data_IF_090780047620
#
_entry.id   IF_090780047620
#
_cell.length_a   1.000
_cell.length_b   1.000
_cell.length_c   1.000
_cell.angle_alpha   90.00
_cell.angle_beta   90.00
_cell.angle_gamma   90.00
#
_symmetry.space_group_name_H-M   'P 1'
#
loop_
_entity.id
_entity.type
_entity.pdbx_description
1 polymer ?
#
# COMPACT_ATOMS: atom_id res chain seq x y z
N UNK A 1 -42.06 21.18 63.53
CA UNK A 1 -41.12 22.37 62.74
C UNK A 1 -39.63 21.58 62.28
N UNK A 2 -38.91 21.35 63.36
CA UNK A 2 -37.47 20.71 63.78
C UNK A 2 -36.95 19.63 62.65
N UNK A 3 -38.18 18.39 62.54
CA UNK A 3 -37.75 17.11 61.58
C UNK A 3 -37.72 17.57 60.62
N UNK A 4 -38.64 18.58 60.24
CA UNK A 4 -38.96 19.49 58.39
C UNK A 4 -37.79 19.87 58.09
N UNK A 5 -37.25 21.04 58.68
CA UNK A 5 -35.88 21.72 58.67
C UNK A 5 -34.73 20.69 58.36
N UNK A 6 -34.53 19.85 59.21
CA UNK A 6 -33.67 18.33 59.01
C UNK A 6 -33.86 17.71 57.56
N UNK A 7 -34.32 17.58 57.43
CA UNK A 7 -35.07 16.81 55.74
C UNK A 7 -34.52 17.79 54.76
N UNK A 8 -35.12 19.13 55.00
CA UNK A 8 -34.72 19.96 53.57
C UNK A 8 -33.26 20.17 53.52
N UNK A 9 -32.31 20.17 55.15
CA UNK A 9 -30.87 20.45 55.08
C UNK A 9 -30.17 19.18 54.51
N UNK A 10 -30.85 18.06 54.95
CA UNK A 10 -30.95 16.80 53.97
C UNK A 10 -30.74 16.43 52.59
N UNK A 11 -31.74 16.92 52.22
CA UNK A 11 -32.15 17.01 50.49
C UNK A 11 -30.78 17.98 49.81
N UNK A 12 -31.23 19.14 50.67
CA UNK A 12 -29.65 20.05 50.27
C UNK A 12 -28.16 19.65 50.05
N UNK A 13 -28.01 18.81 51.28
CA UNK A 13 -26.64 18.37 51.56
C UNK A 13 -26.35 17.13 50.21
N UNK A 14 -27.38 16.33 49.56
CA UNK A 14 -27.33 15.41 49.01
C UNK A 14 -27.40 16.12 47.40
N UNK A 15 -28.08 17.19 47.22
CA UNK A 15 -27.84 18.06 45.89
C UNK A 15 -26.47 18.32 45.43
N UNK A 16 -25.58 19.07 46.74
CA UNK A 16 -24.33 19.54 46.75
C UNK A 16 -23.44 18.41 46.50
N UNK A 17 -23.55 17.15 47.38
CA UNK A 17 -22.46 15.89 46.90
C UNK A 17 -22.49 15.46 45.76
N UNK A 18 -23.70 15.35 44.69
CA UNK A 18 -23.93 14.79 43.91
C UNK A 18 -23.09 15.75 42.34
N UNK A 19 -22.48 16.68 43.07
CA UNK A 19 -21.75 17.87 42.02
C UNK A 19 -20.30 17.96 42.70
N UNK A 20 -19.27 16.31 42.68
CA UNK A 20 -18.05 16.33 42.13
C UNK A 20 -18.65 16.59 40.74
N UNK A 21 -18.54 17.77 40.36
CA UNK A 21 -18.53 18.26 38.67
C UNK A 21 -17.39 18.17 37.79
N UNK A 22 -17.34 17.24 36.70
CA UNK A 22 -16.63 17.24 35.87
C UNK A 22 -15.91 18.40 35.58
N UNK A 23 -14.80 19.14 35.89
CA UNK A 23 -14.51 20.37 34.94
C UNK A 23 -14.10 20.43 34.04
N UNK A 24 -14.38 19.74 32.94
CA UNK A 24 -14.09 19.73 31.64
C UNK A 24 -15.38 19.96 30.81
N UNK A 25 -14.98 21.40 30.40
CA UNK A 25 -16.16 21.67 29.48
C UNK A 25 -15.90 20.74 28.10
N UNK A 26 -15.77 19.65 27.98
CA UNK A 26 -15.88 18.83 26.21
C UNK A 26 -15.95 17.34 26.26
N UNK A 27 -16.76 17.03 27.03
CA UNK A 27 -17.64 15.73 26.29
C UNK A 27 -19.41 16.08 26.71
N UNK A 28 -19.95 16.49 25.30
CA UNK A 28 -21.16 16.12 25.46
C UNK A 28 -21.57 14.95 24.98
N UNK A 29 -22.02 14.07 25.24
CA UNK A 29 -22.77 12.41 25.54
C UNK A 29 -23.96 12.93 25.06
N UNK A 30 -24.64 12.93 23.69
CA UNK A 30 -25.87 12.52 22.96
C UNK A 30 -26.57 11.52 24.00
N UNK A 31 -27.90 11.99 24.34
CA UNK A 31 -29.10 10.69 24.49
C UNK A 31 -29.24 9.34 23.95
N UNK A 32 -28.42 9.80 22.56
CA UNK A 32 -27.93 8.01 21.99
C UNK A 32 -27.04 7.85 22.12
N UNK A 33 -25.80 7.68 23.36
CA UNK A 33 -24.75 6.82 23.74
C UNK A 33 -23.38 7.73 22.39
N UNK A 34 -23.56 8.36 21.52
CA UNK A 34 -22.77 9.20 20.89
C UNK A 34 -21.67 9.87 22.07
N UNK A 35 -20.00 10.33 21.11
CA UNK A 35 -19.75 11.41 22.31
C UNK A 35 -19.00 12.32 21.18
N UNK A 36 -19.23 13.47 21.65
CA UNK A 36 -18.65 14.95 20.39
C UNK A 36 -17.27 15.48 21.28
N UNK A 37 -16.31 15.36 20.80
CA UNK A 37 -15.19 16.09 21.20
C UNK A 37 -14.89 17.31 20.75
N UNK A 38 -14.89 18.75 20.73
CA UNK A 38 -14.63 19.58 20.49
C UNK A 38 -15.45 20.62 20.43
N UNK A 39 -14.93 21.90 19.51
CA UNK A 39 -16.31 23.14 19.64
C UNK A 39 -17.06 22.57 18.23
N UNK A 40 -18.11 22.73 18.58
CA UNK A 40 -19.08 22.37 17.01
C UNK A 40 -19.34 21.04 17.32
N UNK A 41 -18.89 19.95 17.92
CA UNK A 41 -19.94 18.44 18.00
C UNK A 41 -21.44 18.55 18.68
N UNK A 42 -21.65 19.33 18.78
CA UNK A 42 -23.21 19.33 19.18
C UNK A 42 -24.45 18.13 18.66
N UNK A 43 -23.84 17.79 17.65
CA UNK A 43 -25.18 16.30 17.30
C UNK A 43 -23.56 15.24 16.46
N UNK A 44 -23.02 15.26 16.98
CA UNK A 44 -22.10 13.42 16.45
C UNK A 44 -23.28 12.59 15.43
N UNK A 45 -22.67 12.24 14.19
CA UNK A 45 -22.95 11.11 13.23
C UNK A 45 -22.63 10.27 13.40
N UNK A 46 -21.38 9.82 14.32
CA UNK A 46 -20.74 8.56 14.96
C UNK A 46 -20.76 8.86 16.06
N UNK A 47 -20.58 7.76 16.30
CA UNK A 47 -19.81 6.86 18.21
C UNK A 47 -19.05 7.65 18.92
N UNK A 48 -17.70 8.19 17.97
CA UNK A 48 -17.06 8.77 18.35
C UNK A 48 -16.85 10.03 17.45
N UNK A 49 -17.26 11.70 17.48
CA UNK A 49 -16.79 12.15 16.50
C UNK A 49 -16.01 13.08 16.99
N UNK A 50 -14.79 13.89 16.37
CA UNK A 50 -13.67 14.72 17.19
C UNK A 50 -13.86 15.48 16.04
N UNK A 51 -13.98 16.92 15.89
CA UNK A 51 -14.15 18.42 15.73
C UNK A 51 -12.81 19.09 16.00
N UNK A 52 -12.39 19.51 15.44
CA UNK A 52 -10.55 20.27 15.04
C UNK A 52 -11.86 21.61 15.23
N UNK A 53 -11.63 22.97 15.99
CA UNK A 53 -12.31 23.92 15.57
C UNK A 53 -11.10 24.50 14.56
N UNK A 54 -11.28 25.10 13.58
CA UNK A 54 -10.03 25.83 12.49
C UNK A 54 -10.10 27.19 13.15
N UNK A 55 -9.12 27.71 13.62
CA UNK A 55 -8.91 29.13 13.52
C UNK A 55 -7.67 29.66 13.05
N UNK A 56 -8.27 30.45 11.77
CA UNK A 56 -7.66 30.98 11.41
C UNK A 56 -6.75 32.12 11.90
N UNK A 57 -5.31 31.83 12.26
CA UNK A 57 -4.66 33.52 12.87
C UNK A 57 -3.16 33.52 11.46
N UNK A 58 -3.57 35.09 10.90
CA UNK A 58 -2.64 35.02 10.08
C UNK A 58 -1.39 35.32 10.09
N UNK A 59 -0.78 35.35 11.03
CA UNK A 59 0.80 35.16 11.13
C UNK A 59 1.58 34.13 11.74
N UNK A 60 1.23 33.03 12.53
CA UNK A 60 1.58 31.98 12.50
C UNK A 60 1.87 30.82 11.54
N UNK A 61 3.19 30.55 11.98
CA UNK A 61 3.52 29.19 10.74
C UNK A 61 2.79 27.78 11.69
N UNK A 62 1.66 27.29 10.54
CA UNK A 62 1.15 26.44 11.08
C UNK A 62 1.85 25.39 10.87
N UNK A 63 2.12 24.87 12.19
CA UNK A 63 2.75 23.87 12.33
C UNK A 63 1.24 22.60 12.41
N UNK A 64 1.32 21.52 11.42
CA UNK A 64 0.28 20.69 11.59
C UNK A 64 0.04 20.13 12.76
N UNK A 65 -1.33 20.14 13.44
CA UNK A 65 -1.21 19.47 14.63
C UNK A 65 -2.49 18.33 13.88
N UNK A 66 -2.00 16.97 14.90
CA UNK A 66 -3.29 15.84 14.66
C UNK A 66 -4.54 15.78 15.18
N UNK A 67 -5.17 15.56 14.35
CA UNK A 67 -7.01 15.35 14.86
C UNK A 67 -7.05 14.33 16.17
N UNK A 68 -6.23 13.54 16.12
CA UNK A 68 -6.57 12.46 16.72
C UNK A 68 -5.17 11.64 17.19
N UNK A 69 -4.46 12.15 18.52
CA UNK A 69 -3.23 11.60 18.83
C UNK A 69 -3.35 10.52 20.28
N UNK A 70 -2.59 9.58 19.98
CA UNK A 70 -2.17 8.58 20.60
C UNK A 70 -1.08 8.42 21.16
N UNK A 71 -0.43 8.76 22.25
CA UNK A 71 1.08 9.13 22.19
C UNK A 71 1.36 7.82 23.72
N UNK A 72 2.41 7.12 23.26
CA UNK A 72 3.07 6.24 24.74
C UNK A 72 4.50 7.80 25.02
N UNK A 73 4.36 7.90 26.62
CA UNK A 73 5.08 8.69 27.29
C UNK A 73 6.27 7.00 27.84
N UNK A 74 7.51 7.40 27.24
CA UNK A 74 8.63 6.54 27.99
C UNK A 74 9.04 7.79 29.00
N UNK A 75 9.42 7.44 30.20
CA UNK A 75 10.18 8.09 31.37
C UNK A 75 11.80 8.69 31.56
N UNK A 76 12.26 8.29 30.29
CA UNK A 76 13.60 9.47 29.72
C UNK A 76 13.35 10.61 29.63
N UNK A 77 13.62 11.28 29.84
CA UNK A 77 14.03 13.16 28.82
C UNK A 77 14.47 12.98 28.04
N UNK A 78 14.99 12.31 27.55
CA UNK A 78 15.51 12.17 25.88
C UNK A 78 15.18 11.83 24.91
N UNK A 79 14.19 11.03 24.90
CA UNK A 79 13.21 10.76 23.72
C UNK A 79 12.12 11.73 23.51
N UNK A 80 11.76 12.52 22.17
CA UNK A 80 10.65 12.83 21.89
C UNK A 80 9.06 11.46 22.30
N UNK A 81 7.90 12.05 22.85
CA UNK A 81 7.39 11.18 23.14
C UNK A 81 6.80 10.50 21.22
N UNK A 82 7.08 9.39 21.31
CA UNK A 82 6.91 8.34 19.63
C UNK A 82 5.11 8.52 19.63
N UNK A 83 4.62 8.83 18.64
CA UNK A 83 3.04 8.46 18.01
C UNK A 83 2.91 7.16 18.22
N UNK A 84 2.02 6.68 18.84
CA UNK A 84 1.54 5.26 18.38
C UNK A 84 0.44 5.12 17.30
N UNK A 85 -0.42 6.17 17.01
CA UNK A 85 -1.34 6.34 15.89
C UNK A 85 -2.19 7.78 15.54
N UNK A 86 -1.68 8.65 14.76
CA UNK A 86 -2.17 9.48 14.07
C UNK A 86 -2.93 9.57 13.58
N UNK A 87 -3.98 10.29 13.22
CA UNK A 87 -4.84 10.78 12.09
C UNK A 87 -4.79 12.49 11.52
N UNK A 88 -4.11 12.85 10.82
CA UNK A 88 -3.97 14.09 10.44
C UNK A 88 -4.27 14.81 9.08
N UNK A 89 -4.62 15.65 8.68
CA UNK A 89 -5.16 16.26 7.13
C UNK A 89 -3.78 17.22 7.02
N UNK A 90 -2.85 16.83 5.85
CA UNK A 90 -2.14 17.56 4.92
C UNK A 90 -2.44 18.51 4.51
N UNK A 91 -1.80 20.15 4.29
CA UNK A 91 -2.29 20.81 3.31
C UNK A 91 -0.81 20.55 2.22
N UNK A 92 -1.25 20.40 1.02
CA UNK A 92 0.00 20.50 -0.07
C UNK A 92 0.05 22.29 -0.01
N UNK A 93 0.62 23.31 0.01
CA UNK A 93 1.04 24.45 -1.01
C UNK A 93 0.02 25.61 -0.83
N UNK A 94 1.65 26.62 -0.79
CA UNK A 94 0.83 28.01 -0.84
C UNK A 94 0.45 28.29 -2.24
N UNK A 95 -0.87 28.27 -2.42
CA UNK A 95 -1.07 28.47 -4.08
C UNK A 95 -3.01 27.96 -3.90
N UNK A 96 -3.85 28.89 -4.39
CA UNK A 96 -4.86 28.53 -4.09
C UNK A 96 -5.28 27.88 -5.51
N UNK A 97 -6.17 27.49 -5.64
CA UNK A 97 -7.20 26.89 -5.19
C UNK A 97 -6.68 25.21 -4.98
N UNK A 98 -5.96 25.29 -4.02
CA UNK A 98 -5.29 24.19 -3.53
C UNK A 98 -6.42 22.69 -3.38
N UNK A 99 -6.17 21.44 -4.59
CA UNK A 99 -7.12 20.21 -4.17
C UNK A 99 -6.43 19.60 -2.99
N UNK A 100 -7.85 19.72 -2.02
CA UNK A 100 -8.27 19.18 -0.69
C UNK A 100 -8.23 17.59 -0.84
N UNK A 101 -7.06 17.06 -0.17
CA UNK A 101 -6.64 15.47 -0.44
C UNK A 101 -7.15 14.96 1.10
N UNK A 102 -7.64 13.90 1.21
CA UNK A 102 -7.57 12.72 2.21
C UNK A 102 -6.95 12.07 2.35
N UNK A 103 -5.82 12.54 3.09
CA UNK A 103 -4.73 11.28 2.95
C UNK A 103 -4.96 10.56 4.89
N UNK A 104 -5.17 9.57 4.97
CA UNK A 104 -4.66 8.82 6.44
C UNK A 104 -3.43 8.28 5.86
N UNK A 105 -2.25 8.72 6.70
CA UNK A 105 -1.13 8.34 6.90
C UNK A 105 -0.80 7.50 7.80
N UNK A 106 -0.02 6.03 8.09
CA UNK A 106 0.62 5.28 8.60
C UNK A 106 2.22 5.70 9.14
N UNK A 107 2.53 6.28 9.80
CA UNK A 107 4.18 6.81 9.81
C UNK A 107 4.64 5.28 10.50
N UNK A 108 5.78 4.71 10.08
CA UNK A 108 5.90 3.91 11.76
C UNK A 108 7.39 4.51 11.73
N UNK A 109 7.83 4.94 12.57
CA UNK A 109 9.57 5.75 13.23
C UNK A 109 10.34 4.96 13.18
N UNK A 110 11.41 5.43 14.03
CA UNK A 110 12.47 4.07 15.17
C UNK A 110 12.73 3.44 14.76
N UNK A 111 12.75 2.73 12.92
CA UNK A 111 12.91 1.74 13.05
C UNK A 111 11.76 0.71 12.88
N UNK A 112 10.51 1.72 12.97
CA UNK A 112 9.19 0.18 13.26
C UNK A 112 8.61 -0.08 12.32
N UNK A 113 8.14 -1.44 11.67
CA UNK A 113 7.54 -1.80 10.91
C UNK A 113 6.05 -2.04 10.54
N UNK A 114 5.42 -1.57 9.65
CA UNK A 114 3.67 -1.62 9.31
C UNK A 114 3.65 -3.41 9.15
N UNK A 115 3.14 -4.21 10.34
CA UNK A 115 2.95 -5.24 10.10
C UNK A 115 1.51 -5.68 9.75
N UNK A 116 1.58 -6.47 8.38
CA UNK A 116 -0.14 -7.06 8.19
C UNK A 116 0.21 -9.13 7.71
N UNK A 117 -0.47 -9.24 8.66
CA UNK A 117 -0.30 -10.18 8.41
C UNK A 117 -1.21 -11.34 7.76
N UNK A 118 -2.21 -10.87 7.16
CA UNK A 118 -2.68 -11.19 6.12
C UNK A 118 -2.93 -10.47 4.57
N UNK A 119 -3.80 -9.64 3.98
CA UNK A 119 -4.00 -9.27 2.88
C UNK A 119 -4.05 -7.47 2.82
N UNK A 120 -2.89 -6.73 2.02
CA UNK A 120 -3.15 -5.67 2.11
C UNK A 120 -3.58 -5.05 0.23
N UNK A 121 -4.81 -4.56 0.56
CA UNK A 121 -5.66 -3.85 -0.79
C UNK A 121 -5.68 -2.81 -0.59
N UNK A 122 -4.74 -1.78 -1.56
CA UNK A 122 -4.32 -0.21 -2.31
C UNK A 122 -5.65 -0.28 -3.32
N UNK A 123 -6.77 0.58 -3.38
CA UNK A 123 -7.60 0.97 -4.15
C UNK A 123 -9.08 0.46 -4.17
N UNK A 124 -9.75 0.38 -5.04
CA UNK A 124 -11.81 0.69 -4.58
C UNK A 124 -12.29 -0.45 -4.82
N UNK A 125 -11.35 -1.76 -5.54
CA UNK A 125 -11.80 -2.95 -6.11
C UNK A 125 -10.59 -3.54 -5.55
N UNK A 126 -11.80 -4.89 -5.62
CA UNK A 126 -11.06 -6.47 -4.57
C UNK A 126 -10.57 -7.11 -5.98
N UNK A 127 -9.30 -7.96 -5.67
CA UNK A 127 -8.75 -8.94 -6.89
C UNK A 127 -9.81 -9.70 -6.56
N UNK A 128 -10.23 -10.21 -8.04
CA UNK A 128 -11.07 -11.41 -7.88
C UNK A 128 -10.44 -12.75 -8.94
N UNK A 129 -10.92 -13.86 -9.15
CA UNK A 129 -10.34 -15.16 -9.85
C UNK A 129 -9.02 -15.43 -9.26
N UNK A 130 -8.48 -15.65 -10.36
CA UNK A 130 -7.10 -16.14 -10.00
C UNK A 130 -6.14 -15.60 -8.63
N UNK A 131 -6.56 -14.44 -8.66
CA UNK A 131 -5.86 -13.41 -7.84
C UNK A 131 -6.32 -13.30 -6.32
N UNK A 132 -7.66 -13.46 -6.31
CA UNK A 132 -8.26 -13.19 -5.24
C UNK A 132 -7.62 -13.68 -3.74
N UNK A 133 -6.70 -14.42 -3.90
CA UNK A 133 -6.25 -14.68 -2.60
C UNK A 133 -4.67 -14.31 -2.69
N UNK A 134 -4.33 -13.37 -3.32
CA UNK A 134 -2.82 -12.46 -3.21
C UNK A 134 -2.48 -11.65 -1.74
N UNK A 135 -1.47 -11.63 -1.35
CA UNK A 135 -2.05 -10.84 0.11
C UNK A 135 -1.14 -9.32 -0.28
N UNK A 136 -1.06 -8.90 -1.13
CA UNK A 136 -0.72 -7.70 -1.66
C UNK A 136 -2.15 -7.15 -3.11
N UNK A 137 -2.82 -6.45 -3.21
CA UNK A 137 -3.46 -5.99 -4.05
C UNK A 137 -3.24 -4.89 -4.48
N UNK A 138 -3.05 -4.34 -6.26
CA UNK A 138 -2.62 -2.83 -5.73
C UNK A 138 -3.95 -2.22 -7.13
N UNK A 139 -5.28 -1.91 -7.22
CA UNK A 139 -6.21 -0.87 -7.91
C UNK A 139 -5.65 -0.01 -8.51
N UNK A 140 -4.64 0.04 -9.46
CA UNK A 140 -4.20 1.39 -9.67
C UNK A 140 -2.51 0.90 -10.62
N UNK A 141 -1.73 2.08 -10.11
CA UNK A 141 -0.25 2.14 -10.61
C UNK A 141 0.47 1.60 -9.66
N UNK A 142 1.92 1.15 -9.74
CA UNK A 142 2.40 1.10 -8.27
C UNK A 142 3.97 1.78 -9.44
N UNK A 143 4.84 2.70 -8.27
CA UNK A 143 6.14 3.30 -8.58
C UNK A 143 6.67 2.91 -7.24
N UNK A 144 7.97 2.23 -8.08
CA UNK A 144 8.84 1.89 -7.42
C UNK A 144 10.21 2.23 -7.62
N UNK A 145 11.33 2.85 -7.08
CA UNK A 145 12.67 2.39 -6.59
C UNK A 145 13.37 1.14 -7.58
N UNK A 146 12.77 0.69 -6.64
CA UNK A 146 13.94 -1.11 -6.67
C UNK A 146 12.69 -1.89 -6.24
N UNK A 147 12.19 -3.19 -7.19
CA UNK A 147 11.59 -4.28 -6.75
C UNK A 147 12.64 -5.52 -6.96
N UNK A 148 12.64 -6.16 -6.09
CA UNK A 148 13.81 -7.23 -6.09
C UNK A 148 12.79 -8.84 -5.52
N UNK A 149 12.42 -9.83 -6.53
CA UNK A 149 11.55 -10.68 -6.48
C UNK A 149 13.00 -12.02 -6.15
N UNK A 150 12.71 -12.56 -4.94
CA UNK A 150 13.24 -14.15 -4.68
C UNK A 150 12.62 -15.15 -5.50
N UNK A 151 13.72 -15.87 -6.17
CA UNK A 151 13.05 -16.83 -7.07
C UNK A 151 13.59 -18.21 -6.53
N UNK A 152 13.43 -19.79 -6.05
CA UNK A 152 13.44 -20.45 -5.36
C UNK A 152 15.14 -21.19 -7.13
N UNK A 153 13.65 -21.27 -8.02
CA UNK A 153 14.49 -22.07 -9.12
C UNK A 153 14.53 -21.18 -10.06
N UNK A 154 15.93 -20.80 -11.18
CA UNK A 154 15.93 -20.01 -12.17
C UNK A 154 16.63 -21.22 -13.16
N UNK A 155 15.93 -20.86 -14.43
CA UNK A 155 16.33 -21.69 -16.07
C UNK A 155 17.63 -21.00 -16.38
N UNK A 156 18.53 -22.14 -16.14
CA UNK A 156 19.76 -22.01 -16.84
C UNK A 156 19.86 -23.30 -17.21
N UNK A 157 19.42 -23.44 -18.52
CA UNK A 157 19.11 -25.38 -19.15
C UNK A 157 19.21 -25.08 -20.52
N UNK A 158 19.60 -23.99 -21.21
CA UNK A 158 19.23 -23.92 -22.31
C UNK A 158 20.46 -24.53 -23.28
N UNK A 159 22.12 -24.36 -21.71
CA UNK A 159 23.38 -24.20 -22.57
C UNK A 159 23.72 -25.97 -22.03
N UNK A 160 22.51 -26.68 -21.53
CA UNK A 160 22.89 -28.45 -21.03
C UNK A 160 23.20 -29.00 -22.57
N UNK A 161 23.81 -30.11 -22.52
CA UNK A 161 24.36 -31.01 -23.17
C UNK A 161 23.45 -31.71 -23.94
N UNK A 162 21.95 -31.72 -22.73
CA UNK A 162 20.51 -32.33 -23.29
C UNK A 162 20.15 -31.70 -23.87
N UNK A 163 19.73 -30.49 -24.12
CA UNK A 163 18.59 -29.30 -24.41
C UNK A 163 18.61 -29.74 -26.02
N UNK A 164 17.45 -30.19 -26.11
CA UNK A 164 17.34 -30.19 -27.74
C UNK A 164 17.02 -29.02 -28.05
N UNK A 165 17.50 -28.08 -28.88
CA UNK A 165 17.62 -26.55 -29.79
C UNK A 165 16.76 -26.99 -30.83
N UNK A 166 15.12 -26.48 -31.04
CA UNK A 166 14.08 -26.38 -31.80
C UNK A 166 14.89 -26.60 -33.59
N UNK A 167 14.60 -27.10 -34.49
CA UNK A 167 14.31 -26.67 -35.65
C UNK A 167 13.92 -25.18 -36.00
N UNK A 168 15.02 -24.57 -36.60
CA UNK A 168 14.71 -22.89 -37.27
C UNK A 168 12.93 -23.31 -38.15
N UNK A 169 12.94 -24.12 -38.83
CA UNK A 169 11.83 -24.82 -39.72
C UNK A 169 10.29 -24.49 -38.77
N UNK A 170 11.06 -25.75 -38.04
CA UNK A 170 9.34 -25.65 -36.95
C UNK A 170 9.33 -24.21 -36.33
N UNK A 171 10.33 -23.71 -35.37
CA UNK A 171 10.21 -21.81 -35.03
C UNK A 171 9.13 -21.51 -36.01
N UNK A 172 10.00 -21.33 -37.07
CA UNK A 172 9.42 -20.31 -38.61
C UNK A 172 7.73 -21.13 -38.49
N UNK A 173 7.20 -21.83 -39.02
CA UNK A 173 6.21 -23.06 -38.96
C UNK A 173 5.50 -22.48 -37.77
N UNK A 174 5.59 -22.94 -36.78
CA UNK A 174 4.78 -21.84 -35.33
C UNK A 174 4.93 -20.69 -35.07
N UNK A 175 5.52 -19.77 -35.56
CA UNK A 175 5.14 -18.50 -35.71
C UNK A 175 3.95 -17.67 -36.99
N UNK A 176 4.30 -18.37 -37.86
CA UNK A 176 3.44 -18.20 -38.82
C UNK A 176 1.88 -18.77 -38.56
N UNK A 177 1.46 -19.78 -37.61
CA UNK A 177 0.48 -19.96 -37.29
C UNK A 177 -0.09 -19.51 -36.09
N UNK A 178 0.77 -19.41 -35.13
CA UNK A 178 0.37 -18.59 -33.93
C UNK A 178 0.37 -17.30 -33.81
N UNK A 179 1.47 -16.51 -34.55
CA UNK A 179 1.57 -15.09 -34.31
C UNK A 179 2.38 -14.97 -33.38
N UNK A 180 3.32 -16.03 -32.42
CA UNK A 180 4.16 -15.26 -31.38
C UNK A 180 5.42 -16.76 -31.00
N UNK A 181 5.94 -16.52 -30.40
CA UNK A 181 6.95 -17.54 -29.93
C UNK A 181 6.57 -18.66 -29.34
N UNK A 182 7.23 -19.79 -29.47
CA UNK A 182 7.07 -20.94 -28.88
C UNK A 182 7.35 -20.78 -27.24
N UNK A 183 6.23 -21.29 -26.58
CA UNK A 183 6.40 -21.09 -24.76
C UNK A 183 6.51 -19.79 -24.62
N UNK A 184 6.06 -18.48 -25.30
CA UNK A 184 5.77 -17.47 -24.74
C UNK A 184 4.50 -16.89 -24.85
N UNK A 185 3.90 -16.93 -24.14
CA UNK A 185 2.35 -16.30 -23.75
C UNK A 185 2.06 -15.71 -24.97
N UNK A 186 0.65 -15.57 -25.62
CA UNK A 186 0.05 -14.70 -26.20
C UNK A 186 -0.63 -13.79 -25.99
N UNK A 187 -0.87 -12.87 -26.56
CA UNK A 187 -2.25 -11.39 -25.51
C UNK A 187 -2.82 -11.75 -24.84
N UNK A 188 -3.41 -12.66 -25.76
CA UNK A 188 -4.93 -13.30 -25.29
C UNK A 188 -4.92 -13.49 -24.27
N UNK A 189 -3.76 -14.55 -23.71
CA UNK A 189 -3.44 -14.93 -22.84
C UNK A 189 -2.96 -14.45 -21.73
N UNK A 190 -2.06 -13.27 -21.86
CA UNK A 190 -1.75 -12.31 -21.00
C UNK A 190 -2.36 -11.25 -20.56
N UNK A 191 -3.94 -11.17 -20.99
CA UNK A 191 -4.67 -9.90 -21.36
C UNK A 191 -5.67 -10.94 -19.97
N UNK A 192 -6.31 -12.33 -20.09
CA UNK A 192 -6.68 -13.01 -19.26
C UNK A 192 -6.32 -13.37 -17.56
N UNK A 193 -4.38 -13.69 -17.82
CA UNK A 193 -3.83 -14.46 -16.50
C UNK A 193 -3.20 -13.41 -16.04
N UNK A 194 -2.88 -11.95 -16.69
CA UNK A 194 -1.92 -11.27 -16.18
C UNK A 194 -0.57 -11.67 -16.52
N UNK A 195 0.29 -10.66 -16.26
CA UNK A 195 1.97 -11.12 -16.71
C UNK A 195 2.54 -11.42 -15.44
N UNK A 196 3.12 -12.51 -15.47
CA UNK A 196 3.55 -12.86 -14.04
C UNK A 196 5.38 -12.70 -13.98
N UNK A 197 5.61 -11.60 -13.53
CA UNK A 197 7.08 -10.71 -14.02
C UNK A 197 8.41 -12.05 -13.93
N UNK A 198 8.52 -12.90 -13.32
CA UNK A 198 10.06 -13.68 -13.17
C UNK A 198 9.72 -14.43 -14.07
N UNK A 199 8.30 -15.30 -14.50
CA UNK A 199 8.05 -16.13 -15.53
C UNK A 199 8.27 -15.50 -17.04
N UNK A 200 7.77 -14.28 -17.40
CA UNK A 200 8.73 -13.75 -18.43
C UNK A 200 9.72 -13.85 -18.30
N UNK A 201 10.30 -12.87 -17.43
CA UNK A 201 12.05 -13.00 -17.36
C UNK A 201 12.67 -14.52 -17.74
N UNK A 202 12.14 -15.66 -17.30
CA UNK A 202 12.65 -16.25 -17.03
C UNK A 202 12.47 -17.10 -18.80
N UNK A 203 11.24 -16.95 -19.34
CA UNK A 203 10.74 -17.24 -20.89
C UNK A 203 12.06 -16.35 -21.73
N UNK A 204 12.17 -14.92 -21.16
CA UNK A 204 12.81 -14.22 -22.07
C UNK A 204 14.45 -14.39 -22.02
N UNK A 205 14.98 -15.04 -20.94
CA UNK A 205 16.36 -15.25 -20.81
C UNK A 205 16.75 -16.98 -22.17
N UNK A 206 15.28 -17.88 -21.70
CA UNK A 206 15.45 -19.09 -22.29
C UNK A 206 15.63 -18.90 -23.90
N UNK A 207 15.05 -17.78 -24.70
CA UNK A 207 15.03 -17.03 -26.17
C UNK A 207 16.23 -16.85 -26.46
N UNK A 208 17.05 -15.69 -25.29
CA UNK A 208 18.02 -15.23 -25.70
C UNK A 208 19.44 -15.98 -25.64
N UNK A 209 19.08 -17.20 -25.32
CA UNK A 209 20.07 -18.56 -24.94
C UNK A 209 19.74 -18.74 -26.47
N UNK A 210 18.55 -19.43 -26.62
CA UNK A 210 18.21 -20.04 -27.81
C UNK A 210 18.33 -19.30 -28.97
N UNK A 211 18.57 -17.94 -29.48
CA UNK A 211 18.92 -17.06 -30.06
C UNK A 211 20.31 -16.82 -30.15
N UNK A 212 21.17 -17.30 -28.98
CA UNK A 212 22.48 -17.11 -28.99
C UNK A 212 23.01 -18.75 -29.78
N UNK A 213 22.80 -19.81 -29.31
CA UNK A 213 22.71 -21.18 -30.35
C UNK A 213 22.59 -21.02 -31.67
N UNK A 214 21.62 -20.55 -32.04
CA UNK A 214 21.22 -20.23 -33.58
C UNK A 214 22.50 -19.58 -34.23
N UNK A 215 22.72 -18.31 -33.64
CA UNK A 215 24.03 -16.93 -34.03
C UNK A 215 24.97 -18.21 -34.43
N UNK A 216 25.60 -18.57 -33.07
CA UNK A 216 26.90 -19.48 -33.55
C UNK A 216 26.89 -20.67 -34.53
N UNK A 217 25.37 -20.88 -34.76
CA UNK A 217 25.40 -21.97 -35.58
C UNK A 217 24.99 -21.24 -37.39
N UNK A 218 24.69 -20.17 -37.29
CA UNK A 218 24.87 -19.59 -39.12
C UNK A 218 26.41 -19.47 -38.71
N UNK A 219 26.96 -18.43 -37.39
CA UNK A 219 28.35 -17.58 -37.87
C UNK A 219 29.58 -19.25 -38.51
N UNK A 220 29.06 -20.45 -38.12
CA UNK A 220 29.53 -21.59 -38.16
C UNK A 220 29.88 -21.63 -39.69
N UNK A 221 28.33 -21.87 -40.33
CA UNK A 221 28.02 -22.00 -41.56
C UNK A 221 28.34 -21.05 -42.64
N UNK A 222 28.68 -20.09 -42.18
CA UNK A 222 29.14 -18.63 -43.02
C UNK A 222 30.66 -18.58 -43.29
N UNK A 223 31.64 -19.12 -42.09
CA UNK A 223 32.69 -19.29 -42.08
C UNK A 223 32.82 -20.46 -43.04
N UNK A 224 32.41 -21.50 -42.97
CA UNK A 224 32.41 -22.41 -43.89
C UNK A 224 31.93 -22.07 -44.92
N UNK A 225 31.41 -21.48 -45.32
CA UNK A 225 31.11 -21.36 -46.87
C UNK A 225 31.91 -20.08 -47.15
N UNK A 226 32.72 -19.18 -46.55
CA UNK A 226 33.85 -18.25 -46.99
C UNK A 226 35.00 -19.03 -47.26
N UNK A 227 35.55 -19.84 -46.41
CA UNK A 227 36.93 -21.03 -46.57
C UNK A 227 36.33 -21.62 -48.36
N UNK A 228 35.48 -22.18 -48.50
CA UNK A 228 34.99 -22.70 -49.59
C UNK A 228 35.07 -22.01 -51.08
N UNK A 229 34.51 -20.37 -50.92
CA UNK A 229 34.52 -19.30 -51.73
C UNK A 229 35.79 -19.00 -52.20
N UNK A 230 36.95 -19.07 -51.27
CA UNK A 230 38.19 -18.60 -51.16
C UNK A 230 39.28 -19.75 -51.68
N UNK A 231 38.90 -20.73 -52.39
CA UNK A 231 40.03 -21.74 -52.86
C UNK A 231 39.53 -22.12 -54.46
N UNK A 232 38.95 -21.33 -54.79
CA UNK A 232 39.05 -20.92 -56.19
C UNK A 232 39.96 -19.57 -56.62
#
# INVERSE_FOLDING_TARGET
>A
MKKTLIAVLLLAANGAFAQNLWTGSSIPTTTNGKVGIGLGTTAPDASLSILRPYSFTPFEPVTPQPALKIQSSTSSQLAAPGNIFEIYRAYKGLGFPGTMINELTFAAENNGGILINTKLRIGPTQATGAFADYRLSVDGTLVAKRCVVQVDNWADFVFHDAYALPELEDVAQFVNEHKHLPGVPSEAELKEKGLEVVEMNRILMQKVEELTLYVIKQQKEIDALKVNTGKH
#
